data_IF_147153441746
#
_entry.id   IF_147153441746
#
_cell.length_a   1.000
_cell.length_b   1.000
_cell.length_c   1.000
_cell.angle_alpha   90.00
_cell.angle_beta   90.00
_cell.angle_gamma   90.00
#
_symmetry.space_group_name_H-M   'P 1'
#
loop_
_entity.id
_entity.type
_entity.pdbx_description
1 polymer ?
#
# COMPACT_ATOMS: atom_id res chain seq x y z
N UNK A 1 -12.80 13.80 -4.38
CA UNK A 1 -12.74 13.53 -3.05
C UNK A 1 -11.45 12.15 -2.61
N UNK A 2 -10.43 12.38 -2.24
CA UNK A 2 -9.54 11.11 -2.37
C UNK A 2 -10.14 10.35 -1.07
N UNK A 3 -10.62 9.69 -1.26
CA UNK A 3 -10.90 8.66 0.17
C UNK A 3 -9.62 7.94 0.24
N UNK A 4 -9.72 7.05 1.95
CA UNK A 4 -9.04 6.07 2.51
C UNK A 4 -8.58 4.99 1.56
N UNK A 5 -7.25 4.58 1.24
CA UNK A 5 -6.80 3.58 0.41
C UNK A 5 -7.43 2.18 1.25
N UNK A 6 -7.75 1.74 0.29
CA UNK A 6 -7.85 0.25 0.40
C UNK A 6 -7.53 -0.91 0.05
N UNK A 7 -7.83 -2.29 0.46
CA UNK A 7 -7.12 -3.46 0.06
C UNK A 7 -7.15 -3.50 -1.32
N UNK A 8 -8.45 -3.44 -1.61
CA UNK A 8 -8.78 -2.95 -3.28
C UNK A 8 -7.74 -2.23 -3.96
N UNK A 9 -7.38 -1.38 -3.43
CA UNK A 9 -6.55 -0.28 -4.62
C UNK A 9 -4.84 -0.46 -4.11
N UNK A 10 -4.57 -1.10 -2.84
CA UNK A 10 -3.43 -1.88 -2.98
C UNK A 10 -3.09 -3.10 -3.76
N UNK A 11 -4.31 -3.99 -4.12
CA UNK A 11 -4.02 -4.75 -4.92
C UNK A 11 -4.15 -4.37 -6.43
N UNK A 12 -4.85 -3.53 -6.61
CA UNK A 12 -4.70 -3.31 -7.96
C UNK A 12 -3.25 -2.45 -8.52
N UNK A 13 -2.59 -1.56 -7.45
CA UNK A 13 -1.32 -1.25 -7.26
C UNK A 13 -0.47 -2.40 -7.09
N UNK A 14 -0.43 -2.75 -6.47
CA UNK A 14 0.68 -4.65 -6.61
C UNK A 14 0.82 -5.09 -8.17
N UNK A 15 -0.66 -5.28 -8.52
CA UNK A 15 -1.25 -5.77 -10.34
C UNK A 15 -0.43 -4.58 -10.96
N UNK A 16 -0.47 -3.26 -10.69
CA UNK A 16 0.11 -2.39 -11.42
C UNK A 16 1.30 -2.33 -11.93
N UNK A 17 2.12 -2.25 -10.46
CA UNK A 17 3.50 -1.66 -10.17
C UNK A 17 4.70 -3.17 -10.22
N UNK A 18 4.20 -4.19 -9.77
CA UNK A 18 4.64 -5.47 -9.48
C UNK A 18 4.48 -6.46 -10.66
N UNK A 19 3.26 -6.31 -10.86
CA UNK A 19 2.56 -7.81 -11.85
C UNK A 19 2.05 -8.90 -11.24
N UNK A 20 1.69 -8.11 -9.98
CA UNK A 20 1.25 -9.58 -8.81
C UNK A 20 0.05 -9.39 -8.53
N UNK A 21 -1.32 -10.09 -8.81
CA UNK A 21 -2.21 -10.16 -8.60
C UNK A 21 -2.88 -11.13 -7.03
N UNK A 22 -2.75 -9.50 -6.23
CA UNK A 22 -2.82 -10.26 -4.95
C UNK A 22 -4.73 -10.03 -4.61
N UNK A 23 -5.24 -10.70 -4.12
CA UNK A 23 -6.36 -11.05 -3.19
C UNK A 23 -6.67 -10.47 -2.34
N UNK A 24 -7.52 -8.84 -2.23
CA UNK A 24 -7.65 -7.93 -1.08
C UNK A 24 -8.38 -8.55 -0.07
N UNK A 25 -9.26 -9.91 -0.54
CA UNK A 25 -9.93 -10.51 1.08
C UNK A 25 -8.92 -11.31 1.55
N UNK A 26 -7.78 -11.85 0.80
CA UNK A 26 -6.56 -12.51 1.38
C UNK A 26 -5.73 -11.71 2.03
N UNK A 27 -5.33 -10.79 1.48
CA UNK A 27 -4.86 -9.43 2.48
C UNK A 27 -5.15 -9.05 3.78
N UNK A 28 -7.05 -8.65 3.91
CA UNK A 28 -7.47 -8.33 4.52
C UNK A 28 -7.48 -9.61 5.81
N UNK A 29 -7.55 -10.85 5.35
CA UNK A 29 -7.88 -12.19 6.29
C UNK A 29 -6.31 -12.71 7.00
N UNK A 30 -5.09 -11.94 6.72
CA UNK A 30 -4.07 -12.15 6.73
C UNK A 30 -3.26 -11.17 7.15
N UNK A 31 -3.55 -10.39 8.76
CA UNK A 31 -2.97 -9.34 8.72
C UNK A 31 -1.57 -9.34 9.24
N UNK A 32 -0.89 -10.09 9.50
CA UNK A 32 0.61 -10.77 10.18
C UNK A 32 1.17 -11.02 8.24
N UNK A 33 0.68 -11.49 7.61
CA UNK A 33 1.28 -11.75 6.15
C UNK A 33 2.19 -10.36 5.95
N UNK A 34 3.59 -10.85 5.51
CA UNK A 34 4.52 -8.97 5.14
C UNK A 34 4.19 -9.72 3.16
N UNK A 35 5.01 -8.08 3.09
CA UNK A 35 4.84 -7.91 1.59
C UNK A 35 5.43 -8.87 0.72
N UNK A 36 6.92 -9.99 1.43
CA UNK A 36 7.54 -10.60 0.68
C UNK A 36 6.66 -12.11 0.35
N UNK A 37 5.55 -12.42 1.24
CA UNK A 37 5.17 -13.76 1.04
C UNK A 37 4.02 -13.28 -0.10
N UNK A 38 3.32 -12.49 -0.06
CA UNK A 38 2.81 -11.95 -1.16
C UNK A 38 3.63 -11.67 -2.68
N UNK A 39 5.04 -11.77 -2.98
CA UNK A 39 6.31 -12.12 -3.75
C UNK A 39 6.20 -10.44 -4.09
N UNK A 40 5.89 -8.91 -3.36
CA UNK A 40 5.87 -8.24 -3.96
C UNK A 40 7.57 -7.66 -2.24
N UNK A 41 8.92 -7.33 -3.74
CA UNK A 41 9.51 -6.69 -3.34
C UNK A 41 9.85 -5.80 -2.87
N UNK A 42 11.00 -5.11 -1.87
CA UNK A 42 11.09 -3.25 -1.52
C UNK A 42 10.74 -2.61 -2.52
N UNK A 43 11.59 -3.27 -4.19
CA UNK A 43 11.72 -2.15 -5.13
C UNK A 43 9.93 -2.13 -5.71
N UNK A 44 9.29 -2.97 -5.85
CA UNK A 44 7.60 -2.98 -5.81
C UNK A 44 6.92 -2.20 -5.21
N UNK A 45 7.66 -1.90 -3.58
CA UNK A 45 6.67 -1.54 -2.19
C UNK A 45 6.85 -0.29 -2.38
N UNK A 46 8.39 0.38 -3.03
CA UNK A 46 8.89 1.79 -3.47
C UNK A 46 7.82 2.18 -4.73
N UNK A 47 7.43 1.64 -5.53
CA UNK A 47 6.93 1.76 -6.93
C UNK A 47 5.60 2.06 -6.68
N UNK A 48 4.51 1.47 -5.70
CA UNK A 48 3.74 1.37 -5.02
C UNK A 48 3.27 2.95 -3.81
N UNK A 49 4.50 2.71 -3.42
CA UNK A 49 4.10 4.31 -2.82
C UNK A 49 4.73 5.38 -3.74
N UNK A 50 5.14 5.23 -4.90
CA UNK A 50 5.77 6.63 -5.44
C UNK A 50 3.88 6.75 -6.19
N UNK A 51 3.76 5.55 -6.71
CA UNK A 51 2.45 5.97 -6.87
C UNK A 51 1.29 6.44 -6.45
N UNK A 52 1.11 5.94 -5.05
CA UNK A 52 0.47 6.86 -4.34
C UNK A 52 0.69 8.50 -4.20
N UNK A 53 1.94 8.26 -4.11
CA UNK A 53 2.45 10.12 -3.88
C UNK A 53 1.69 10.97 -4.91
N UNK A 54 1.94 10.42 -5.94
CA UNK A 54 1.82 10.95 -7.05
C UNK A 54 0.09 11.31 -7.37
N UNK A 55 -1.09 10.42 -6.94
CA UNK A 55 -2.42 10.50 -7.49
C UNK A 55 -2.46 11.05 -6.20
N UNK A 56 -2.08 11.06 -5.02
CA UNK A 56 -2.70 11.80 -3.72
C UNK A 56 -1.70 13.54 -3.26
N UNK A 57 -1.31 13.54 -4.61
CA UNK A 57 -0.20 14.68 -4.46
C UNK A 57 0.59 14.63 -2.94
N UNK A 58 0.78 13.98 -2.22
CA UNK A 58 1.10 14.11 -0.59
C UNK A 58 3.01 13.16 -0.79
N UNK A 59 3.49 13.97 -0.22
CA UNK A 59 4.61 12.79 0.27
C UNK A 59 3.77 11.57 1.71
N UNK A 60 4.25 10.30 1.16
CA UNK A 60 3.43 9.34 1.92
C UNK A 60 5.14 8.20 2.17
N UNK A 61 5.92 8.53 1.47
CA UNK A 61 7.03 7.73 1.46
C UNK A 61 7.89 7.33 2.90
N UNK A 62 8.04 7.98 3.46
CA UNK A 62 8.77 8.65 4.99
C UNK A 62 8.39 7.01 5.97
N UNK A 63 7.10 6.79 6.02
CA UNK A 63 6.70 6.06 6.95
C UNK A 63 5.94 4.68 6.78
N UNK A 64 5.63 5.01 5.26
CA UNK A 64 4.95 3.75 4.48
C UNK A 64 6.10 2.44 3.64
N UNK A 65 7.41 3.05 3.39
CA UNK A 65 8.54 1.84 3.26
C UNK A 65 8.90 1.15 4.16
N UNK A 66 9.03 1.92 4.90
CA UNK A 66 9.33 0.74 6.34
C UNK A 66 8.24 -0.27 7.03
N UNK A 67 7.36 -0.04 6.12
CA UNK A 67 5.97 -1.18 6.53
C UNK A 67 5.98 -2.25 6.35
N UNK A 68 6.25 -3.46 6.40
CA UNK A 68 6.34 -4.93 6.28
C UNK A 68 5.19 -5.88 5.88
N UNK A 69 3.92 -5.15 6.62
CA UNK A 69 2.38 -5.60 5.89
C UNK A 69 1.70 -4.83 5.52
N UNK A 70 1.04 -5.06 4.59
CA UNK A 70 -0.10 -4.80 3.84
C UNK A 70 -1.28 -3.41 4.93
N UNK A 71 -1.09 -3.95 6.35
CA UNK A 71 -2.30 -3.65 7.14
C UNK A 71 -0.95 -2.33 7.51
N UNK A 72 -0.13 -2.56 7.90
CA UNK A 72 0.35 -1.00 8.66
C UNK A 72 0.87 -0.58 7.93
N UNK A 73 1.27 -0.77 6.95
CA UNK A 73 0.82 0.13 5.42
C UNK A 73 0.14 0.87 5.12
N UNK A 74 -1.35 0.05 5.00
CA UNK A 74 -2.54 0.75 4.42
C UNK A 74 -3.10 2.11 5.74
N UNK A 75 -2.58 1.26 7.03
CA UNK A 75 -2.95 2.11 8.16
C UNK A 75 -1.94 3.73 8.29
N UNK A 76 -0.86 3.32 8.02
CA UNK A 76 0.38 4.44 8.22
C UNK A 76 0.49 5.60 6.77
N UNK A 77 -0.42 4.77 5.37
CA UNK A 77 -0.93 5.34 4.59
C UNK A 77 -2.27 6.28 4.75
N UNK A 78 -3.31 5.50 5.27
CA UNK A 78 -4.40 6.48 5.52
C UNK A 78 -4.62 7.35 6.72
N UNK A 79 -3.39 7.13 8.09
CA UNK A 79 -2.90 8.37 9.17
C UNK A 79 -2.63 8.99 8.06
N UNK A 80 -1.51 10.02 7.49
CA UNK A 80 -1.15 10.04 6.56
C UNK A 80 -1.93 11.19 5.62
N UNK A 81 -3.28 10.65 4.81
CA UNK A 81 -3.75 10.82 4.42
C UNK A 81 -4.70 11.39 5.36
N UNK A 82 -5.63 11.50 6.12
CA UNK A 82 -5.91 11.79 7.12
C UNK A 82 -5.98 13.02 7.86
N UNK A 83 -4.99 13.24 8.42
CA UNK A 83 -3.75 14.14 8.66
C UNK A 83 -3.64 15.58 8.32
N UNK A 84 -3.93 15.51 7.08
CA UNK A 84 -3.72 16.58 6.25
C UNK A 84 -5.15 17.37 5.54
N UNK A 85 -5.78 16.22 6.31
CA UNK A 85 -7.53 16.82 5.56
C UNK A 85 -8.50 17.96 6.31
#
# INVERSE_FOLDING_TARGET
MNGPVTFDELASLMKGRAGLSVDPGEMEKRPEATFEEFNLDSLGLLGIVSELENRYGRQIGDEADSCKTPHSFLQSVNAQLTLGA
#
